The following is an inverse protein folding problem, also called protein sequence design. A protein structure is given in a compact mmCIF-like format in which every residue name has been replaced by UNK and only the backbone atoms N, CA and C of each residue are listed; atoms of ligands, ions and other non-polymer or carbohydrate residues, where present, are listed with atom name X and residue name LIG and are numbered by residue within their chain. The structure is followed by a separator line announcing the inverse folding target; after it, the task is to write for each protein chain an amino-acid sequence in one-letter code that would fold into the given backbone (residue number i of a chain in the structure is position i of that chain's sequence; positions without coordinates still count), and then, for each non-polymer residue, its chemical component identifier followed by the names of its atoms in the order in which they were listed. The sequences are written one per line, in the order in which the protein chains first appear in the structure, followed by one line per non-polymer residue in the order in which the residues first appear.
data_IF_700147636708
#
_entry.id   IF_700147636708
#
_cell.length_a   1.000
_cell.length_b   1.000
_cell.length_c   1.000
_cell.angle_alpha   90.00
_cell.angle_beta   90.00
_cell.angle_gamma   90.00
#
_symmetry.space_group_name_H-M   'P 1'
#
loop_
_entity.id
_entity.type
_entity.pdbx_description
1 polymer ?
#
# COMPACT_ATOMS: atom_id res chain seq x y z
N UNK A 1 0.83 11.33 6.75
CA UNK A 1 -0.37 11.42 7.54
C UNK A 1 -0.11 11.68 8.89
N UNK A 2 -0.49 12.02 10.06
CA UNK A 2 -0.43 12.08 11.20
C UNK A 2 -0.46 10.61 11.75
N UNK A 3 0.98 10.68 12.65
CA UNK A 3 0.92 9.61 13.25
C UNK A 3 0.12 8.94 14.03
N UNK A 4 -0.47 7.18 14.51
CA UNK A 4 -0.66 6.63 15.32
C UNK A 4 -0.63 7.77 16.90
N UNK A 5 0.21 7.72 17.49
CA UNK A 5 0.58 8.30 18.88
C UNK A 5 -0.21 9.73 18.06
N UNK A 6 -0.25 10.29 17.58
CA UNK A 6 -0.85 11.93 16.93
C UNK A 6 -2.31 11.54 16.95
N UNK A 7 -2.85 10.72 16.43
CA UNK A 7 -4.38 10.18 16.71
C UNK A 7 -5.20 9.81 18.01
N UNK A 8 -3.93 8.84 18.87
CA UNK A 8 -4.32 8.99 20.18
C UNK A 8 -4.35 10.50 20.75
N UNK A 9 -3.40 10.99 20.86
CA UNK A 9 -3.46 11.75 21.76
C UNK A 9 -4.61 13.12 21.26
N UNK A 10 -4.78 13.04 19.76
CA UNK A 10 -6.52 13.97 19.72
C UNK A 10 -7.01 13.20 19.72
N UNK A 11 -7.45 11.77 20.24
CA UNK A 11 -8.80 11.19 20.79
C UNK A 11 -9.11 11.81 21.99
N UNK A 12 -8.00 12.19 22.74
CA UNK A 12 -8.41 12.50 24.36
C UNK A 12 -9.13 13.44 24.03
N UNK A 13 -8.55 14.82 23.08
CA UNK A 13 -9.84 15.58 22.39
C UNK A 13 -11.32 15.77 22.22
N UNK A 14 -11.50 14.30 21.84
CA UNK A 14 -12.53 14.28 21.28
C UNK A 14 -13.88 14.38 21.73
N UNK A 15 -15.24 14.73 21.18
CA UNK A 15 -16.47 14.27 22.44
C UNK A 15 -17.20 13.67 21.70
N UNK A 16 -18.95 13.66 21.97
CA UNK A 16 -19.57 13.45 21.46
C UNK A 16 -20.85 14.16 20.19
N UNK A 17 -20.70 14.24 19.07
CA UNK A 17 -21.19 14.67 18.32
C UNK A 17 -22.53 14.30 18.24
N UNK A 18 -23.92 14.74 18.72
CA UNK A 18 -25.19 14.05 18.82
C UNK A 18 -25.75 14.61 17.69
N UNK A 19 -26.59 14.14 16.87
CA UNK A 19 -27.21 14.70 15.69
C UNK A 19 -29.02 15.28 16.50
N UNK A 20 -29.19 16.28 16.44
CA UNK A 20 -30.59 16.89 16.91
C UNK A 20 -31.83 16.20 16.62
N UNK A 21 -32.14 15.41 15.67
CA UNK A 21 -33.15 14.19 15.08
C UNK A 21 -32.70 12.96 15.78
N UNK A 22 -31.74 12.97 16.72
CA UNK A 22 -31.38 11.65 17.03
C UNK A 22 -31.22 10.72 16.39
N UNK A 23 -30.46 10.78 15.00
CA UNK A 23 -30.53 9.52 14.33
C UNK A 23 -29.23 8.86 13.68
N UNK A 24 -28.46 9.79 14.30
CA UNK A 24 -26.73 8.94 14.65
C UNK A 24 -25.82 9.85 15.48
N UNK A 25 -24.95 9.89 15.75
CA UNK A 25 -23.36 10.13 16.69
C UNK A 25 -22.77 10.04 15.87
N UNK A 26 -21.45 10.80 16.31
CA UNK A 26 -19.89 10.54 15.55
C UNK A 26 -19.08 11.70 16.98
N UNK A 27 -18.04 10.36 16.68
CA UNK A 27 -16.95 10.69 17.61
C UNK A 27 -16.21 11.70 16.81
N UNK A 28 -16.03 13.45 17.28
CA UNK A 28 -15.17 14.33 16.65
C UNK A 28 -15.15 15.70 17.71
N UNK A 29 -13.79 16.21 16.98
CA UNK A 29 -13.51 17.24 17.71
C UNK A 29 -14.45 18.54 18.41
N UNK A 30 -15.07 19.74 18.31
CA UNK A 30 -15.87 20.38 18.95
C UNK A 30 -15.88 21.05 17.75
N UNK A 31 -14.85 21.57 16.73
CA UNK A 31 -14.62 22.39 15.63
C UNK A 31 -15.59 21.78 14.75
N UNK A 32 -15.52 20.17 14.63
CA UNK A 32 -16.19 19.08 13.32
C UNK A 32 -17.73 19.11 13.95
N UNK A 33 -17.82 19.32 15.01
CA UNK A 33 -19.37 19.58 15.25
C UNK A 33 -20.25 20.42 14.77
N UNK A 34 -21.44 20.50 13.87
CA UNK A 34 -21.78 21.33 13.39
C UNK A 34 -23.28 22.02 14.29
N UNK A 35 -23.06 23.17 14.75
CA UNK A 35 -23.82 23.76 15.85
C UNK A 35 -25.42 23.82 15.27
N UNK A 36 -25.91 23.97 13.88
CA UNK A 36 -27.10 24.15 13.75
C UNK A 36 -27.56 22.57 13.36
N UNK A 37 -27.42 21.61 13.40
CA UNK A 37 -28.04 20.20 13.10
C UNK A 37 -27.32 19.50 14.54
N UNK A 38 -26.97 19.24 15.42
CA UNK A 38 -25.94 18.59 16.68
C UNK A 38 -25.69 19.06 17.56
N UNK A 39 -25.42 18.35 18.35
CA UNK A 39 -25.05 18.80 19.69
C UNK A 39 -23.77 18.24 20.29
N UNK A 40 -22.55 19.17 20.92
CA UNK A 40 -21.26 18.63 21.14
C UNK A 40 -21.09 18.46 22.43
N UNK A 41 -20.79 17.02 23.18
CA UNK A 41 -21.06 16.89 24.42
C UNK A 41 -19.45 15.92 24.67
N UNK A 42 -19.15 16.77 25.71
CA UNK A 42 -17.80 16.11 26.41
C UNK A 42 -17.86 16.40 28.00
N UNK A 43 -17.53 15.90 29.11
CA UNK A 43 -17.43 16.13 30.16
C UNK A 43 -16.22 16.78 30.75
N UNK A 44 -16.03 18.05 31.70
CA UNK A 44 -14.99 18.27 31.94
C UNK A 44 -13.74 17.98 33.02
N UNK A 45 -14.37 16.90 33.69
CA UNK A 45 -13.83 16.31 35.03
C UNK A 45 -13.76 14.72 34.52
N UNK A 46 -13.96 13.90 33.52
CA UNK A 46 -14.04 12.74 33.67
C UNK A 46 -13.47 12.76 32.26
N UNK A 47 -13.30 11.05 31.45
CA UNK A 47 -12.80 10.57 30.03
C UNK A 47 -14.85 10.25 29.65
N UNK A 48 -15.09 11.11 28.95
CA UNK A 48 -16.24 10.78 28.46
C UNK A 48 -17.50 11.96 27.97
N UNK A 49 -18.56 12.10 27.40
CA UNK A 49 -18.96 11.02 26.80
C UNK A 49 -18.33 10.64 25.56
N UNK A 50 -17.72 9.65 24.99
CA UNK A 50 -17.62 8.83 23.81
C UNK A 50 -19.01 8.23 23.23
N UNK A 51 -19.73 8.97 22.96
CA UNK A 51 -21.08 8.31 22.28
C UNK A 51 -21.39 6.77 22.73
N UNK A 52 -21.63 6.53 23.69
CA UNK A 52 -22.48 5.54 24.45
C UNK A 52 -21.61 4.39 24.86
N UNK A 53 -19.78 4.46 24.60
CA UNK A 53 -19.11 3.60 24.60
C UNK A 53 -18.40 3.38 26.45
N UNK A 54 -18.83 4.43 27.20
CA UNK A 54 -17.94 4.58 28.59
C UNK A 54 -18.27 3.63 29.36
N UNK A 55 -16.99 2.77 29.63
CA UNK A 55 -16.54 1.67 30.41
C UNK A 55 -17.13 1.69 31.72
N UNK A 56 -17.92 2.68 32.57
CA UNK A 56 -18.15 2.17 33.73
C UNK A 56 -19.47 1.77 33.70
N UNK A 57 -20.68 1.98 32.54
CA UNK A 57 -21.69 1.07 31.81
C UNK A 57 -21.17 -0.41 31.60
N UNK A 58 -20.19 -0.52 31.57
CA UNK A 58 -20.30 -2.21 31.09
C UNK A 58 -20.23 -3.22 31.74
N UNK A 59 -21.04 -3.95 31.28
CA UNK A 59 -21.44 -5.32 32.48
C UNK A 59 -20.40 -6.45 32.61
N UNK A 60 -19.56 -6.66 31.92
CA UNK A 60 -18.16 -7.35 31.55
C UNK A 60 -17.88 -7.40 33.25
N UNK A 61 -18.12 -8.40 33.69
CA UNK A 61 -17.16 -8.24 35.63
C UNK A 61 -15.76 -7.81 35.98
N UNK A 62 -14.78 -7.61 34.82
CA UNK A 62 -13.44 -8.07 34.27
C UNK A 62 -12.71 -6.72 34.09
N UNK A 63 -13.33 -5.85 34.49
CA UNK A 63 -12.99 -4.22 34.32
C UNK A 63 -12.19 -3.46 35.23
N UNK A 64 -11.03 -3.38 35.28
CA UNK A 64 -10.23 -2.51 36.72
C UNK A 64 -10.43 -1.05 36.14
N UNK A 65 -10.91 -1.24 37.37
CA UNK A 65 -11.49 0.80 37.27
C UNK A 65 -10.11 1.71 37.01
N UNK A 66 -8.91 1.35 36.87
CA UNK A 66 -7.83 2.25 36.85
C UNK A 66 -7.91 2.89 35.08
N UNK A 67 -8.79 2.53 34.30
CA UNK A 67 -9.06 2.89 32.86
C UNK A 67 -10.15 4.07 32.66
N UNK A 68 -10.50 4.60 33.62
CA UNK A 68 -12.02 5.76 33.91
C UNK A 68 -11.29 7.11 33.69
N UNK A 69 -9.50 7.23 33.25
CA UNK A 69 -8.94 9.08 33.11
C UNK A 69 -8.57 8.88 31.61
N UNK A 70 -7.80 7.99 30.56
CA UNK A 70 -7.45 7.45 29.49
C UNK A 70 -8.49 6.77 28.52
N UNK A 71 -8.99 7.93 27.38
CA UNK A 71 -10.07 7.24 26.81
C UNK A 71 -8.95 5.72 25.74
N UNK A 72 -8.07 6.15 25.47
CA UNK A 72 -6.77 5.28 24.34
C UNK A 72 -6.92 3.89 25.33
N UNK A 73 -6.78 3.84 26.71
CA UNK A 73 -6.82 2.75 27.25
C UNK A 73 -8.09 2.35 27.63
N UNK A 74 -9.41 1.89 26.93
CA UNK A 74 -10.91 1.70 27.47
C UNK A 74 -10.89 0.31 27.03
N UNK A 75 -11.14 -0.55 27.50
CA UNK A 75 -11.22 -2.23 27.11
C UNK A 75 -12.55 -2.27 26.07
N UNK A 76 -12.59 -3.42 25.49
CA UNK A 76 -13.70 -3.51 24.86
C UNK A 76 -14.90 -4.00 25.50
N UNK A 77 -15.96 -3.34 25.30
CA UNK A 77 -17.29 -3.63 25.75
C UNK A 77 -18.47 -4.17 24.83
N UNK A 78 -19.07 -5.10 25.14
CA UNK A 78 -19.67 -5.94 24.48
C UNK A 78 -21.41 -5.70 25.00
N UNK A 79 -21.29 -5.43 26.08
CA UNK A 79 -22.64 -5.14 26.91
C UNK A 79 -22.73 -4.04 28.46
N UNK A 80 -23.17 -2.94 27.61
CA UNK A 80 -23.59 -2.42 28.49
C UNK A 80 -24.79 -2.20 29.32
N UNK A 81 -24.99 -1.61 30.03
CA UNK A 81 -26.09 -1.32 31.32
C UNK A 81 -27.09 -0.11 31.00
N UNK A 82 -27.47 0.05 29.79
CA UNK A 82 -28.35 0.85 29.45
C UNK A 82 -29.43 1.27 30.13
N UNK A 83 -29.47 0.32 31.39
CA UNK A 83 -30.78 0.78 32.28
C UNK A 83 -29.89 1.99 33.93
N UNK A 84 -28.56 2.03 33.40
CA UNK A 84 -28.05 2.70 34.66
C UNK A 84 -27.36 4.13 33.67
N UNK A 85 -27.14 3.64 32.21
CA UNK A 85 -27.34 5.07 31.04
C UNK A 85 -28.16 5.88 31.42
N UNK A 86 -29.63 5.21 31.49
CA UNK A 86 -30.86 6.19 31.27
C UNK A 86 -31.00 6.99 32.57
N UNK A 87 -30.35 6.58 33.49
CA UNK A 87 -30.58 7.10 34.86
C UNK A 87 -29.49 8.16 35.16
N UNK A 88 -28.43 8.08 34.23
CA UNK A 88 -27.39 9.20 34.57
C UNK A 88 -27.61 10.05 33.28
N UNK A 89 -27.49 11.04 33.27
CA UNK A 89 -27.12 12.37 32.18
C UNK A 89 -26.98 11.82 30.91
N UNK A 90 -26.12 10.50 30.84
CA UNK A 90 -25.16 9.77 29.69
C UNK A 90 -25.64 9.63 28.35
N UNK A 91 -25.09 9.55 27.58
CA UNK A 91 -26.16 9.52 26.03
C UNK A 91 -26.33 8.32 25.64
N UNK A 92 -27.45 8.01 24.92
CA UNK A 92 -28.20 6.96 24.58
C UNK A 92 -27.73 6.33 23.23
N UNK A 93 -27.31 6.62 22.72
CA UNK A 93 -26.62 6.20 21.41
C UNK A 93 -25.31 5.53 21.32
N UNK A 94 -25.43 4.24 20.94
CA UNK A 94 -24.62 3.54 20.82
C UNK A 94 -23.69 3.89 19.61
N UNK A 95 -22.63 4.55 19.62
CA UNK A 95 -21.18 4.12 18.27
C UNK A 95 -20.47 2.96 18.51
N UNK A 96 -19.95 3.12 17.13
CA UNK A 96 -18.86 1.74 17.05
C UNK A 96 -18.16 2.52 16.00
N UNK A 97 -16.84 1.27 15.80
CA UNK A 97 -15.65 1.91 14.54
C UNK A 97 -16.56 2.00 13.49
N UNK A 98 -16.32 2.82 12.32
CA UNK A 98 -16.56 2.55 10.89
C UNK A 98 -15.25 3.03 10.07
N UNK A 99 -14.96 2.15 9.50
CA UNK A 99 -13.94 2.12 8.97
C UNK A 99 -14.10 2.77 7.14
N UNK A 100 -13.38 4.08 6.89
CA UNK A 100 -14.23 4.85 5.42
C UNK A 100 -13.10 5.23 5.02
N UNK A 101 -13.10 5.77 3.50
CA UNK A 101 -12.20 6.20 2.46
C UNK A 101 -11.16 5.32 2.44
N UNK A 102 -10.57 6.06 1.14
CA UNK A 102 -9.18 5.07 0.41
C UNK A 102 -7.65 4.98 1.74
N UNK A 103 -7.74 6.08 2.45
CA UNK A 103 -6.99 5.77 3.96
C UNK A 103 -7.39 5.39 4.82
N UNK A 104 -8.13 4.50 4.95
CA UNK A 104 -8.49 3.88 6.05
C UNK A 104 -9.17 4.93 7.71
N UNK A 105 -9.67 5.58 6.94
CA UNK A 105 -9.90 6.60 8.09
C UNK A 105 -10.91 6.20 9.19
N UNK A 106 -11.05 5.90 10.60
CA UNK A 106 -11.48 5.39 11.19
C UNK A 106 -12.37 6.41 12.36
N UNK A 107 -14.00 6.26 11.95
CA UNK A 107 -14.63 6.89 13.16
C UNK A 107 -15.77 6.38 14.05
N UNK A 108 -15.87 7.07 15.17
CA UNK A 108 -17.12 5.77 15.81
C UNK A 108 -18.21 6.98 15.43
N UNK A 109 -19.45 6.21 14.85
CA UNK A 109 -20.70 5.87 14.27
C UNK A 109 -21.13 5.22 14.84
N UNK A 110 -22.37 5.40 14.93
CA UNK A 110 -23.69 4.30 14.76
C UNK A 110 -23.47 3.50 13.34
N UNK A 111 -24.26 2.28 13.17
CA UNK A 111 -24.56 1.49 12.47
C UNK A 111 -25.11 1.93 10.99
N UNK A 112 -26.02 2.67 11.45
CA UNK A 112 -27.44 3.39 10.14
C UNK A 112 -26.49 4.51 9.38
N UNK A 113 -25.43 4.90 10.42
CA UNK A 113 -24.63 6.19 9.46
C UNK A 113 -23.61 5.48 9.42
N UNK A 114 -22.71 4.51 9.49
CA UNK A 114 -21.61 3.54 8.88
C UNK A 114 -22.15 3.45 7.48
N UNK A 115 -23.18 2.39 7.56
CA UNK A 115 -23.95 1.57 6.26
C UNK A 115 -24.67 3.10 5.45
N UNK A 116 -24.84 4.09 5.40
CA UNK A 116 -25.17 5.25 4.86
C UNK A 116 -23.97 5.96 3.74
N UNK A 117 -22.66 5.94 4.45
CA UNK A 117 -21.38 6.28 4.34
C UNK A 117 -21.00 5.14 3.31
N UNK A 118 -21.47 4.07 3.49
CA UNK A 118 -20.70 3.14 2.82
C UNK A 118 -19.49 2.75 3.52
N UNK A 119 -19.33 2.63 4.37
CA UNK A 119 -18.36 2.07 5.69
C UNK A 119 -18.51 1.11 6.01
N UNK A 120 -17.25 0.50 6.50
CA UNK A 120 -17.01 -0.80 6.73
C UNK A 120 -17.23 -0.93 8.42
N UNK A 121 -18.17 -1.40 8.92
CA UNK A 121 -18.76 -1.09 10.27
C UNK A 121 -18.28 -2.34 11.46
N UNK A 122 -17.58 -1.65 12.45
CA UNK A 122 -17.09 -3.05 13.35
C UNK A 122 -17.68 -2.98 15.13
N UNK A 123 -18.80 -4.41 15.28
CA UNK A 123 -20.00 -4.43 15.93
C UNK A 123 -18.91 -4.93 17.51
N UNK A 124 -17.95 -5.58 17.60
CA UNK A 124 -17.18 -5.53 18.45
C UNK A 124 -15.88 -5.32 19.21
N UNK A 125 -15.40 -3.90 18.61
CA UNK A 125 -14.90 -2.63 18.56
C UNK A 125 -15.48 -2.01 19.43
N UNK A 126 -15.08 -1.04 20.26
CA UNK A 126 -15.37 0.13 21.18
C UNK A 126 -14.84 1.07 20.72
N UNK A 127 -13.46 1.66 20.52
CA UNK A 127 -12.47 2.77 19.78
C UNK A 127 -11.53 2.19 18.67
N UNK A 128 -11.39 3.21 17.94
CA UNK A 128 -11.03 3.38 16.86
C UNK A 128 -9.54 2.50 16.85
N UNK A 129 -8.47 2.59 17.60
CA UNK A 129 -7.53 2.48 18.49
C UNK A 129 -7.83 0.82 18.57
N UNK A 130 -8.81 0.44 18.42
CA UNK A 130 -8.85 -1.16 18.05
C UNK A 130 -9.22 -2.08 16.77
N UNK A 131 -9.61 -1.04 16.26
CA UNK A 131 -9.22 -1.52 14.61
C UNK A 131 -8.44 -0.98 13.39
N UNK A 132 -7.77 -2.10 13.06
CA UNK A 132 -7.18 -1.32 11.58
C UNK A 132 -7.74 -1.14 10.01
N UNK A 133 -8.37 0.22 10.17
CA UNK A 133 -9.18 0.13 9.47
C UNK A 133 -8.51 0.58 7.98
N UNK A 134 -7.12 0.17 7.54
CA UNK A 134 -6.20 0.46 6.84
C UNK A 134 -6.22 -0.58 6.01
N UNK A 135 -5.93 -1.95 6.73
CA UNK A 135 -6.42 -3.40 6.26
C UNK A 135 -7.82 -3.61 5.64
N UNK A 136 -8.84 -2.93 6.42
CA UNK A 136 -10.09 -3.34 6.19
C UNK A 136 -10.28 -2.57 4.50
N UNK A 137 -10.06 -1.39 4.59
CA UNK A 137 -10.02 -0.79 3.23
C UNK A 137 -9.19 -0.97 2.51
N UNK A 138 -7.79 -0.53 2.08
CA UNK A 138 -6.66 -1.25 1.60
C UNK A 138 -6.74 -2.90 1.11
N UNK A 139 -7.08 -3.63 2.15
CA UNK A 139 -6.52 -5.18 2.06
C UNK A 139 -5.83 -6.07 1.81
N UNK A 140 -5.95 -7.32 1.45
CA UNK A 140 -4.84 -8.09 0.77
C UNK A 140 -4.98 -8.26 -0.78
N UNK A 141 -4.27 -8.86 -1.72
CA UNK A 141 -4.44 -9.30 -2.98
C UNK A 141 -5.89 -10.44 -2.97
N UNK A 142 -5.84 -10.63 -1.97
CA UNK A 142 -7.09 -11.66 -1.93
C UNK A 142 -8.78 -11.29 -1.80
N UNK A 143 -8.53 -10.46 -0.71
CA UNK A 143 -9.30 -9.61 -0.47
C UNK A 143 -9.50 -8.15 0.00
N UNK A 144 -10.26 -7.09 0.49
CA UNK A 144 -10.95 -6.97 -0.92
C UNK A 144 -9.52 -6.82 -2.09
N UNK A 145 -10.58 -7.41 -3.50
CA UNK A 145 -9.69 -7.69 -4.87
C UNK A 145 -8.90 -6.27 -5.43
N UNK A 146 -7.89 -6.40 -5.37
CA UNK A 146 -7.21 -4.93 -5.60
C UNK A 146 -6.09 -5.27 -6.77
N UNK A 147 -6.26 -6.61 -7.91
CA UNK A 147 -5.30 -7.02 -8.78
C UNK A 147 -5.39 -5.45 -9.93
N UNK A 148 -6.64 -4.82 -9.66
CA UNK A 148 -5.98 -3.51 -10.82
C UNK A 148 -5.02 -2.84 -10.64
N UNK A 149 -4.24 -2.53 -9.00
CA UNK A 149 -3.55 -1.91 -8.20
C UNK A 149 -1.85 -2.06 -9.54
N UNK A 150 -1.65 -2.93 -9.69
CA UNK A 150 -0.63 -3.81 -10.53
C UNK A 150 -0.52 -3.11 -11.94
N UNK A 151 -1.83 -2.94 -12.82
CA UNK A 151 -1.99 -2.68 -13.59
C UNK A 151 -1.82 -1.25 -13.75
N UNK A 152 -2.56 -0.77 -12.77
CA UNK A 152 -2.98 0.90 -12.78
C UNK A 152 -1.30 1.90 -12.91
N UNK A 153 -0.97 0.90 -11.39
CA UNK A 153 0.55 1.93 -11.59
C UNK A 153 1.43 2.50 -12.34
N UNK A 154 1.22 1.38 -13.60
CA UNK A 154 1.84 1.65 -14.74
C UNK A 154 1.74 3.01 -15.81
N UNK A 155 0.26 3.56 -15.20
CA UNK A 155 0.17 4.67 -15.59
C UNK A 155 -0.18 6.42 -15.14
N UNK A 156 -0.07 5.74 -13.48
CA UNK A 156 0.39 6.76 -12.76
C UNK A 156 1.64 7.20 -12.53
N UNK A 157 2.27 8.58 -12.32
CA UNK A 157 3.17 9.31 -11.84
C UNK A 157 3.31 10.32 -10.69
N UNK A 158 4.24 9.95 -10.07
CA UNK A 158 4.77 10.95 -9.04
C UNK A 158 4.59 12.16 -8.71
N UNK A 159 4.52 13.03 -10.71
CA UNK A 159 4.68 14.15 -11.06
C UNK A 159 5.13 14.37 -12.03
N UNK A 160 4.85 16.09 -12.31
CA UNK A 160 5.00 16.69 -13.51
C UNK A 160 6.45 15.97 -14.37
N UNK A 161 7.39 16.27 -13.42
CA UNK A 161 8.80 15.90 -14.04
C UNK A 161 9.01 14.33 -14.38
N UNK A 162 8.99 13.62 -13.90
CA UNK A 162 9.04 11.87 -13.72
C UNK A 162 7.78 11.68 -14.99
N UNK A 163 6.69 12.03 -15.25
CA UNK A 163 6.01 12.29 -16.43
C UNK A 163 6.16 12.90 -17.98
N UNK A 164 7.29 13.75 -17.84
CA UNK A 164 7.77 14.43 -19.24
C UNK A 164 8.80 13.51 -18.89
N UNK A 165 9.82 13.11 -18.25
CA UNK A 165 10.94 12.12 -18.63
C UNK A 165 10.23 10.64 -19.29
N UNK A 166 9.66 10.14 -18.37
CA UNK A 166 8.85 8.83 -18.84
C UNK A 166 8.55 8.78 -20.28
N UNK A 167 7.53 10.02 -20.77
CA UNK A 167 7.24 10.17 -22.34
C UNK A 167 8.39 10.32 -23.28
N UNK A 168 9.34 11.18 -22.76
CA UNK A 168 10.35 11.03 -23.81
C UNK A 168 11.25 9.72 -23.88
N UNK A 169 11.58 9.22 -22.56
CA UNK A 169 12.23 7.92 -23.03
C UNK A 169 11.24 6.91 -23.63
N UNK A 170 10.10 6.62 -23.32
CA UNK A 170 8.80 5.88 -23.90
C UNK A 170 9.23 6.09 -25.98
N UNK A 171 8.85 7.41 -26.01
CA UNK A 171 8.65 8.02 -27.08
C UNK A 171 10.29 7.43 -27.97
N UNK A 172 11.42 7.66 -27.32
CA UNK A 172 12.62 6.91 -27.75
C UNK A 172 12.77 5.53 -27.91
N UNK A 173 12.71 4.81 -27.02
CA UNK A 173 12.88 3.69 -27.00
C UNK A 173 11.32 2.53 -27.65
N UNK A 174 10.50 2.94 -27.11
CA UNK A 174 8.85 1.92 -27.59
C UNK A 174 8.94 2.45 -29.16
N UNK A 175 9.05 3.47 -29.75
CA UNK A 175 9.00 3.90 -31.40
C UNK A 175 9.69 2.94 -32.75
N UNK A 176 11.35 2.84 -31.44
CA UNK A 176 12.15 1.93 -32.11
C UNK A 176 12.11 0.43 -32.27
N UNK A 177 11.32 -0.42 -30.97
CA UNK A 177 10.41 -1.37 -30.44
C UNK A 177 9.86 -1.66 -31.81
N UNK A 178 8.95 -0.65 -32.14
CA UNK A 178 7.52 -1.08 -32.54
C UNK A 178 7.74 -1.68 -33.95
N UNK A 179 9.21 -0.55 -34.28
CA UNK A 179 9.31 -0.88 -36.06
C UNK A 179 10.09 -1.65 -36.01
N UNK A 180 10.47 -2.48 -34.86
CA UNK A 180 11.26 -3.70 -35.36
C UNK A 180 10.52 -5.37 -34.49
N UNK A 181 9.23 -5.31 -33.97
CA UNK A 181 8.25 -6.51 -33.25
C UNK A 181 7.23 -6.36 -33.57
N UNK A 182 6.75 -4.97 -34.32
CA UNK A 182 5.40 -4.48 -33.98
C UNK A 182 4.13 -4.32 -32.55
N UNK A 183 3.34 -3.30 -33.03
CA UNK A 183 2.49 -3.00 -32.11
C UNK A 183 2.62 -4.05 -30.39
N UNK A 184 1.55 -4.88 -31.31
CA UNK A 184 1.36 -6.31 -30.30
C UNK A 184 2.04 -6.64 -29.48
N UNK A 185 3.36 -7.02 -30.33
CA UNK A 185 4.80 -7.75 -29.08
C UNK A 185 5.02 -6.53 -28.64
N UNK A 186 5.16 -5.18 -28.82
CA UNK A 186 5.50 -3.99 -27.93
C UNK A 186 4.75 -4.13 -26.88
N UNK A 187 3.65 -3.63 -26.76
CA UNK A 187 2.28 -3.36 -26.10
C UNK A 187 2.47 -4.89 -24.61
N UNK A 188 3.19 -6.38 -25.27
CA UNK A 188 2.66 -7.29 -24.60
C UNK A 188 4.40 -6.88 -23.68
N UNK A 189 5.14 -6.67 -24.18
CA UNK A 189 6.61 -7.06 -23.59
C UNK A 189 6.69 -5.58 -22.45
N UNK A 190 5.96 -4.25 -22.81
CA UNK A 190 5.70 -3.32 -21.73
C UNK A 190 4.95 -3.33 -20.68
N UNK A 191 3.49 -4.58 -21.44
CA UNK A 191 2.46 -4.27 -19.38
C UNK A 191 3.17 -5.72 -18.93
N UNK A 192 3.60 -6.96 -19.71
CA UNK A 192 3.89 -8.05 -18.68
C UNK A 192 5.34 -8.19 -17.60
N UNK A 193 6.21 -7.01 -18.46
CA UNK A 193 7.30 -6.42 -17.25
C UNK A 193 6.79 -5.45 -16.52
N UNK A 194 6.29 -4.55 -16.95
CA UNK A 194 5.39 -3.59 -15.76
C UNK A 194 4.83 -4.32 -14.91
N UNK A 195 3.68 -5.22 -15.13
CA UNK A 195 3.45 -6.20 -13.94
C UNK A 195 4.27 -7.04 -13.41
N UNK A 196 5.16 -7.98 -13.73
CA UNK A 196 6.07 -8.21 -13.30
C UNK A 196 6.74 -8.06 -12.56
N UNK A 197 7.69 -6.51 -12.70
CA UNK A 197 8.33 -5.86 -11.77
C UNK A 197 7.26 -5.10 -10.51
N UNK A 198 6.30 -4.33 -10.59
CA UNK A 198 5.30 -4.46 -9.96
C UNK A 198 5.25 -5.54 -8.73
N UNK A 199 4.55 -6.56 -9.67
CA UNK A 199 4.21 -7.49 -8.64
C UNK A 199 5.66 -8.02 -7.61
N UNK A 200 7.11 -8.11 -8.05
CA UNK A 200 8.25 -8.42 -7.30
C UNK A 200 8.15 -6.92 -6.40
N UNK A 201 7.90 -5.60 -6.48
CA UNK A 201 7.80 -5.23 -5.62
C UNK A 201 7.32 -5.35 -4.29
N UNK A 202 5.89 -5.30 -4.75
CA UNK A 202 5.26 -5.59 -3.55
C UNK A 202 5.21 -7.01 -2.62
N UNK A 203 5.77 -7.69 -2.95
CA UNK A 203 6.74 -8.76 -2.11
C UNK A 203 7.96 -8.92 -1.54
N UNK A 204 8.72 -7.63 -2.20
CA UNK A 204 10.07 -7.01 -1.39
C UNK A 204 9.89 -5.54 -0.55
N UNK A 205 8.94 -5.02 -1.10
CA UNK A 205 8.71 -3.45 0.18
C UNK A 205 6.99 -3.47 -0.57
N UNK A 206 6.24 -4.38 0.37
CA UNK A 206 4.83 -4.41 0.54
C UNK A 206 4.84 -2.72 0.84
N UNK A 207 4.72 -1.87 1.97
CA UNK A 207 4.79 -0.82 2.64
C UNK A 207 5.04 0.30 1.77
N UNK A 208 5.82 0.56 0.51
CA UNK A 208 6.30 1.25 -0.54
C UNK A 208 5.38 1.84 -1.38
N UNK A 209 5.15 2.85 -1.63
CA UNK A 209 4.12 3.45 -2.83
C UNK A 209 5.05 3.48 -4.21
N UNK A 210 5.04 2.06 -5.18
CA UNK A 210 5.90 2.44 -6.23
C UNK A 210 4.65 3.14 -7.24
N UNK A 211 5.11 3.74 -7.79
CA UNK A 211 4.47 4.59 -9.32
C UNK A 211 5.21 4.48 -10.54
N UNK A 212 4.43 4.63 -12.05
CA UNK A 212 4.84 4.94 -13.04
C UNK A 212 5.43 3.44 -13.62
N UNK A 213 5.86 3.57 -15.08
CA UNK A 213 6.47 2.73 -15.98
C UNK A 213 7.57 2.03 -15.53
N UNK A 214 8.05 2.69 -14.86
CA UNK A 214 9.66 2.34 -14.86
C UNK A 214 10.11 1.06 -14.67
N UNK A 215 9.63 -0.21 -14.25
CA UNK A 215 9.37 -1.40 -14.45
C UNK A 215 9.24 -1.67 -16.18
N UNK A 216 8.09 -1.36 -16.57
CA UNK A 216 7.82 -1.69 -18.33
C UNK A 216 9.22 -0.59 -19.04
N UNK A 217 9.70 0.27 -18.87
CA UNK A 217 10.37 1.00 -19.55
C UNK A 217 12.06 0.43 -19.62
N UNK A 218 12.71 -0.45 -18.04
CA UNK A 218 13.25 -1.27 -18.24
C UNK A 218 13.45 -2.36 -18.84
N UNK A 219 11.87 -3.08 -18.78
CA UNK A 219 11.61 -4.34 -19.53
C UNK A 219 11.48 -4.00 -21.18
N UNK A 220 11.42 -2.69 -21.90
CA UNK A 220 11.94 -2.25 -22.93
C UNK A 220 13.52 -2.32 -23.23
N UNK A 221 14.16 -1.92 -22.11
CA UNK A 221 15.61 -1.59 -22.93
C UNK A 221 16.33 -2.98 -22.98
N UNK A 222 15.39 -4.05 -22.20
CA UNK A 222 16.06 -5.21 -21.95
C UNK A 222 15.91 -6.35 -23.83
N UNK A 223 15.17 -5.29 -24.77
CA UNK A 223 15.81 -5.85 -26.22
C UNK A 223 17.13 -5.09 -26.30
N UNK A 224 17.62 -3.68 -25.99
CA UNK A 224 18.90 -3.58 -26.23
C UNK A 224 19.80 -4.46 -25.96
N UNK A 225 19.76 -4.94 -24.97
CA UNK A 225 20.44 -5.66 -24.00
C UNK A 225 21.03 -6.75 -24.50
N UNK A 226 19.94 -7.56 -25.19
CA UNK A 226 19.63 -8.57 -26.27
C UNK A 226 20.57 -8.69 -27.44
N UNK A 227 20.10 -7.62 -28.34
CA UNK A 227 20.83 -6.98 -29.58
C UNK A 227 22.24 -6.87 -29.30
N UNK A 228 22.82 -6.30 -28.07
CA UNK A 228 24.29 -5.69 -27.78
C UNK A 228 24.96 -7.10 -28.01
N UNK A 229 24.24 -7.86 -26.32
CA UNK A 229 25.07 -9.57 -26.83
C UNK A 229 25.02 -10.06 -27.95
N UNK A 230 24.21 -10.19 -28.59
CA UNK A 230 24.24 -11.04 -30.03
C UNK A 230 25.62 -10.09 -30.81
N UNK A 231 25.94 -9.00 -30.46
CA UNK A 231 26.84 -8.43 -31.57
C UNK A 231 28.19 -8.75 -30.36
N UNK A 232 28.43 -8.67 -29.53
CA UNK A 232 29.38 -9.83 -28.67
C UNK A 232 30.44 -10.25 -29.15
N UNK A 233 30.05 -11.25 -30.36
CA UNK A 233 30.67 -11.91 -31.12
C UNK A 233 31.81 -11.25 -32.03
N UNK A 234 31.33 -10.49 -32.19
CA UNK A 234 31.94 -9.14 -33.12
C UNK A 234 32.98 -8.32 -32.49
N UNK A 235 32.68 -7.33 -31.41
CA UNK A 235 33.28 -6.60 -31.22
C UNK A 235 33.74 -6.88 -29.11
N UNK A 236 33.83 -8.23 -28.51
CA UNK A 236 34.40 -8.13 -27.38
C UNK A 236 33.70 -7.70 -26.69
N UNK A 237 34.78 -7.44 -25.80
CA UNK A 237 34.96 -6.96 -24.56
C UNK A 237 34.52 -5.29 -24.06
N UNK A 238 34.77 -4.35 -25.15
CA UNK A 238 34.48 -2.99 -25.41
C UNK A 238 32.65 -3.04 -25.60
N UNK A 239 31.89 -3.61 -25.66
CA UNK A 239 30.97 -4.17 -26.16
C UNK A 239 30.08 -4.49 -24.76
N UNK A 240 30.70 -5.49 -24.26
CA UNK A 240 30.46 -6.11 -22.86
C UNK A 240 30.78 -5.34 -21.82
N UNK A 241 31.69 -3.87 -21.57
CA UNK A 241 31.70 -3.09 -20.57
C UNK A 241 30.71 -1.85 -21.38
N UNK A 242 30.62 -1.37 -21.95
CA UNK A 242 29.37 -0.48 -22.48
C UNK A 242 27.79 -1.23 -21.79
N UNK A 243 27.77 -1.98 -22.49
CA UNK A 243 26.85 -2.76 -21.88
C UNK A 243 26.38 -3.05 -20.79
N UNK A 244 26.99 -3.48 -19.25
CA UNK A 244 27.58 -3.33 -17.95
C UNK A 244 27.36 -1.52 -17.60
N UNK A 245 28.24 -0.93 -18.43
CA UNK A 245 27.88 0.31 -17.92
C UNK A 245 26.22 1.15 -17.66
N UNK A 246 26.20 0.92 -19.23
CA UNK A 246 24.92 1.28 -19.25
C UNK A 246 23.53 0.39 -18.46
N UNK A 247 23.92 -0.52 -17.88
CA UNK A 247 23.11 -1.44 -16.99
C UNK A 247 23.15 -0.74 -15.61
N UNK A 248 24.34 -0.49 -15.06
CA UNK A 248 25.03 -0.24 -14.00
C UNK A 248 23.74 1.53 -13.89
N UNK A 249 23.93 2.13 -14.84
CA UNK A 249 24.03 3.34 -15.01
C UNK A 249 21.98 3.14 -14.78
N UNK A 250 21.47 2.59 -15.50
CA UNK A 250 20.08 2.48 -15.70
C UNK A 250 19.59 2.28 -13.81
N UNK A 251 19.91 0.99 -13.35
CA UNK A 251 19.27 0.80 -11.94
C UNK A 251 20.40 1.25 -10.57
N UNK A 252 21.39 2.40 -11.23
CA UNK A 252 21.67 3.19 -10.08
C UNK A 252 20.50 4.20 -9.36
N UNK A 253 19.73 4.83 -10.25
CA UNK A 253 18.35 5.11 -9.45
C UNK A 253 17.91 4.34 -8.52
N UNK A 254 17.91 3.21 -8.76
CA UNK A 254 16.97 2.05 -7.68
C UNK A 254 17.50 2.01 -6.26
N UNK A 255 19.04 2.65 -6.19
CA UNK A 255 19.22 2.76 -4.61
C UNK A 255 18.28 3.91 -3.99
N UNK A 256 17.85 4.90 -5.17
CA UNK A 256 17.71 6.22 -4.70
C UNK A 256 15.81 5.43 -3.78
N UNK A 257 15.40 6.45 -2.36
CA UNK A 257 14.34 6.12 -2.15
C UNK A 257 13.44 6.56 -2.60
N UNK A 258 13.62 6.75 -4.09
CA UNK A 258 12.13 7.80 -4.57
C UNK A 258 11.83 6.02 -5.91
N UNK A 259 12.72 5.56 -5.93
CA UNK A 259 12.73 4.34 -7.39
C UNK A 259 12.90 3.13 -6.32
N UNK A 260 11.99 1.97 -7.02
CA UNK A 260 12.14 0.76 -6.57
C UNK A 260 13.22 0.00 -7.02
N UNK A 261 13.89 -0.46 -6.26
CA UNK A 261 15.24 -1.51 -7.35
C UNK A 261 14.63 -2.67 -7.97
N UNK A 262 13.55 -3.23 -6.72
CA UNK A 262 13.08 -5.30 -7.34
C UNK A 262 12.31 -4.56 -8.58
N UNK A 263 11.31 -3.38 -8.61
CA UNK A 263 10.50 -3.11 -9.82
C UNK A 263 11.65 -3.09 -10.91
N UNK A 264 12.90 -2.20 -10.98
CA UNK A 264 13.65 -1.74 -12.03
C UNK A 264 14.19 -3.68 -12.46
N UNK A 265 14.80 -4.46 -11.58
CA UNK A 265 15.28 -5.27 -11.98
C UNK A 265 14.38 -6.71 -12.32
N UNK A 266 13.26 -6.64 -11.54
CA UNK A 266 12.40 -7.95 -12.04
C UNK A 266 11.76 -7.12 -13.30
N UNK A 267 11.11 -6.20 -13.98
CA UNK A 267 10.82 -5.70 -14.76
C UNK A 267 11.61 -5.91 -16.36
N UNK A 268 12.95 -5.89 -16.04
CA UNK A 268 14.35 -6.30 -16.95
C UNK A 268 14.06 -7.84 -17.28
N UNK A 269 14.20 -8.30 -16.07
CA UNK A 269 14.36 -9.95 -16.37
C UNK A 269 12.91 -10.46 -16.48
N UNK A 270 11.79 -10.10 -16.66
CA UNK A 270 10.37 -10.34 -17.25
C UNK A 270 10.72 -9.92 -18.80
N UNK A 271 11.04 -8.53 -19.36
CA UNK A 271 11.28 -7.89 -20.25
C UNK A 271 12.19 -9.35 -20.99
N UNK A 272 13.32 -9.25 -20.55
CA UNK A 272 14.06 -10.66 -21.13
C UNK A 272 13.57 -11.90 -21.54
N UNK A 273 13.00 -12.14 -21.12
CA UNK A 273 12.38 -13.44 -21.30
C UNK A 273 11.20 -13.59 -22.10
N UNK A 274 10.56 -12.75 -22.03
CA UNK A 274 9.35 -12.15 -23.01
C UNK A 274 9.83 -11.97 -24.33
N UNK A 275 10.98 -11.16 -24.14
CA UNK A 275 11.51 -10.78 -25.94
C UNK A 275 12.16 -12.31 -26.19
N UNK A 276 12.45 -12.78 -25.40
CA UNK A 276 12.97 -13.72 -25.94
C UNK A 276 12.18 -15.00 -26.71
N UNK A 277 10.83 -14.89 -25.68
CA UNK A 277 9.91 -16.04 -26.52
C UNK A 277 8.51 -15.36 -27.52
N UNK A 278 9.02 -13.85 -28.13
CA UNK A 278 8.27 -13.33 -28.66
C UNK A 278 9.17 -12.55 -30.28
N UNK A 279 10.33 -12.53 -30.12
CA UNK A 279 11.12 -12.05 -30.87
C UNK A 279 11.07 -13.10 -32.12
N UNK A 280 10.60 -12.79 -33.18
CA UNK A 280 10.19 -13.51 -34.65
C UNK A 280 11.53 -14.01 -35.44
N UNK A 281 12.57 -12.74 -35.11
CA UNK A 281 13.65 -12.84 -35.95
C UNK A 281 14.42 -13.51 -35.69
N UNK A 282 14.31 -14.39 -34.53
CA UNK A 282 15.04 -14.98 -33.43
C UNK A 282 15.14 -17.09 -33.76
N UNK A 283 15.05 -17.02 -35.38
CA UNK A 283 15.34 -18.40 -36.45
C UNK A 283 15.76 -19.90 -35.65
N UNK A 284 16.89 -19.20 -35.13
CA UNK A 284 17.81 -20.39 -34.26
C UNK A 284 17.29 -21.21 -32.67
N UNK A 285 16.41 -20.68 -32.67
CA UNK A 285 16.46 -20.98 -31.27
C UNK A 285 15.00 -21.20 -30.29
N UNK A 286 14.61 -22.53 -31.00
CA UNK A 286 13.31 -22.95 -30.36
C UNK A 286 13.55 -23.21 -28.95
N UNK A 287 14.74 -23.76 -28.29
CA UNK A 287 15.12 -24.32 -27.48
C UNK A 287 14.82 -22.94 -26.44
N UNK A 288 15.47 -22.23 -26.68
CA UNK A 288 15.77 -20.70 -25.74
C UNK A 288 14.42 -20.35 -25.90
N UNK A 289 13.57 -20.34 -26.82
CA UNK A 289 12.10 -19.54 -26.52
C UNK A 289 11.33 -20.34 -25.46
N UNK A 290 11.55 -22.19 -25.46
CA UNK A 290 10.92 -22.85 -24.80
C UNK A 290 11.58 -22.68 -23.24
N UNK A 291 12.69 -22.91 -22.99
CA UNK A 291 13.67 -22.49 -21.73
C UNK A 291 13.32 -21.10 -21.29
N UNK A 292 13.22 -19.97 -22.05
CA UNK A 292 12.78 -18.72 -21.76
C UNK A 292 10.99 -19.00 -21.11
N UNK A 293 10.27 -19.60 -21.90
CA UNK A 293 8.95 -19.89 -21.23
C UNK A 293 8.83 -20.66 -20.09
N UNK A 294 9.70 -21.37 -20.48
CA UNK A 294 9.75 -22.47 -18.62
C UNK A 294 10.19 -21.27 -17.86
N UNK A 295 11.31 -20.69 -18.11
CA UNK A 295 11.55 -19.66 -16.88
C UNK A 295 10.60 -18.93 -16.35
N UNK A 296 9.97 -18.09 -17.23
CA UNK A 296 8.93 -17.25 -17.07
C UNK A 296 7.74 -18.00 -16.17
N UNK A 297 7.55 -19.29 -16.15
CA UNK A 297 6.40 -19.56 -15.76
C UNK A 297 6.56 -20.41 -14.26
N UNK A 298 8.32 -20.44 -13.79
CA UNK A 298 8.79 -21.27 -12.52
C UNK A 298 8.94 -19.65 -11.63
N UNK A 299 9.76 -18.73 -12.52
CA UNK A 299 9.51 -17.18 -12.04
C UNK A 299 8.36 -16.50 -11.43
N UNK A 300 7.71 -16.69 -12.10
CA UNK A 300 5.98 -16.28 -11.59
C UNK A 300 5.35 -16.97 -10.38
N UNK A 301 5.47 -18.75 -11.00
CA UNK A 301 5.28 -19.23 -9.76
C UNK A 301 5.75 -19.29 -8.72
N UNK A 302 7.03 -18.96 -8.38
CA UNK A 302 8.13 -18.93 -7.20
C UNK A 302 7.53 -17.31 -6.65
N UNK A 303 7.48 -16.76 -7.06
CA UNK A 303 6.79 -15.32 -6.80
C UNK A 303 5.62 -15.44 -6.45
N UNK A 304 4.46 -16.00 -7.27
CA UNK A 304 3.55 -16.06 -6.33
C UNK A 304 3.21 -17.10 -5.26
N UNK A 305 3.52 -18.10 -5.03
CA UNK A 305 4.13 -19.10 -3.75
C UNK A 305 4.67 -18.04 -2.58
N UNK A 306 5.79 -16.97 -3.33
CA UNK A 306 6.83 -16.34 -1.94
C UNK A 306 6.03 -15.64 -1.69
N UNK A 307 4.78 -14.70 -2.45
CA UNK A 307 3.79 -13.94 -1.82
C UNK A 307 2.39 -14.26 -1.52
N UNK A 308 2.39 -15.79 -1.59
CA UNK A 308 1.37 -16.35 -0.71
C UNK A 308 1.80 -17.23 0.82
N UNK A 309 2.79 -17.21 1.12
CA UNK A 309 3.81 -18.24 1.91
C UNK A 309 4.48 -17.51 2.69
N UNK A 310 5.15 -16.40 2.14
CA UNK A 310 6.58 -16.09 2.69
C UNK A 310 6.38 -14.59 3.14
N UNK A 311 5.12 -14.05 3.86
CA UNK A 311 4.93 -12.05 3.51
C UNK A 311 5.65 -12.77 5.35
N UNK A 312 5.37 -13.65 5.80
CA UNK A 312 5.60 -13.42 7.58
C UNK A 312 7.65 -13.44 7.38
N UNK A 313 8.15 -13.96 6.87
CA UNK A 313 9.48 -14.29 6.54
C UNK A 313 10.12 -13.48 6.04
N UNK A 314 9.38 -12.37 4.79
CA UNK A 314 9.84 -11.60 4.27
C UNK A 314 10.29 -9.82 5.04
N UNK A 315 9.65 -9.78 6.52
CA UNK A 315 9.44 -9.02 7.57
C UNK A 315 10.63 -9.38 8.44
N UNK A 316 11.15 -10.93 8.07
CA UNK A 316 11.99 -10.54 9.12
C UNK A 316 13.39 -10.37 8.99
N UNK A 317 13.48 -10.38 6.86
CA UNK A 317 14.47 -9.95 6.31
C UNK A 317 14.48 -8.58 5.98
N UNK A 318 13.67 -8.42 6.46
CA UNK A 318 12.83 -6.63 5.74
C UNK A 318 14.16 -5.77 5.27
N UNK A 319 15.49 -5.41 6.80
CA UNK A 319 16.29 -5.06 6.97
C UNK A 319 17.25 -4.93 5.70
N UNK A 320 17.18 -6.46 5.54
CA UNK A 320 17.77 -6.42 3.71
C UNK A 320 17.51 -5.83 2.86
N UNK A 321 15.97 -5.89 2.55
CA UNK A 321 15.77 -6.18 1.69
C UNK A 321 15.63 -4.15 1.40
N UNK A 322 15.37 -3.34 2.47
CA UNK A 322 15.65 -2.28 2.44
C UNK A 322 17.05 -1.60 1.86
N UNK A 323 17.78 -2.07 2.67
CA UNK A 323 19.35 -1.79 2.64
C UNK A 323 19.37 -1.69 1.02
N UNK A 324 19.02 -2.89 0.10
CA UNK A 324 19.26 -3.04 -1.06
C UNK A 324 18.64 -1.70 -1.88
N UNK A 325 16.98 -1.34 -1.44
CA UNK A 325 16.48 -0.39 -2.13
C UNK A 325 17.27 1.33 -1.98
N UNK A 326 17.95 1.30 -0.51
CA UNK A 326 18.45 2.28 -0.35
C UNK A 326 20.20 2.56 0.45
N UNK A 327 20.36 3.10 -0.25
CA UNK A 327 22.24 2.91 0.13
C UNK A 327 22.21 4.12 1.70
N UNK A 328 22.54 3.86 2.91
CA UNK A 328 22.38 5.45 3.60
C UNK A 328 23.27 6.01 3.55
N UNK A 329 24.62 5.17 2.42
CA UNK A 329 25.60 5.98 2.44
C UNK A 329 25.34 7.19 1.64
N UNK A 330 24.81 6.98 0.55
CA UNK A 330 24.69 7.87 -0.76
C UNK A 330 23.62 8.32 -0.83
N UNK A 331 22.34 8.04 -0.06
CA UNK A 331 21.15 8.72 -0.07
C UNK A 331 20.70 8.78 1.43
N UNK A 332 19.74 9.69 1.89
CA UNK A 332 18.82 10.00 2.81
C UNK A 332 17.77 9.10 2.75
N UNK A 333 18.22 8.06 3.80
CA UNK A 333 16.86 6.83 3.83
C UNK A 333 16.03 6.78 5.13
N UNK A 334 16.25 7.93 5.72
CA UNK A 334 15.45 8.19 7.24
C UNK A 334 13.82 7.92 7.00
N UNK A 335 13.26 8.47 5.83
CA UNK A 335 11.72 9.02 5.63
C UNK A 335 11.09 7.86 5.42
N UNK A 336 11.10 6.58 4.97
CA UNK A 336 11.17 4.82 5.15
C UNK A 336 10.94 4.53 6.22
N UNK A 337 11.20 4.57 7.23
CA UNK A 337 11.31 4.05 8.66
C UNK A 337 9.68 4.38 9.26
N UNK A 338 9.75 5.76 8.96
CA UNK A 338 8.35 6.36 9.89
C UNK A 338 7.47 5.59 8.66
N UNK A 339 6.91 5.47 8.06
CA UNK A 339 6.00 4.79 7.34
C UNK A 339 5.82 3.23 8.11
N UNK A 340 6.67 2.86 7.66
CA UNK A 340 6.45 1.25 7.89
C UNK A 340 6.39 1.03 9.28
N UNK A 341 7.26 1.65 10.74
CA UNK A 341 6.95 1.53 11.89
C UNK A 341 5.35 2.43 12.35
N UNK A 342 4.70 3.16 11.51
CA UNK A 342 3.57 3.42 11.56
C UNK A 342 2.87 2.43 11.38
N UNK A 343 2.84 1.55 10.32
CA UNK A 343 1.82 0.95 9.62
C UNK A 343 1.87 -0.44 10.70
N UNK A 344 3.29 -0.78 11.62
CA UNK A 344 3.52 -2.04 11.83
C UNK A 344 2.89 -2.00 13.36
N UNK A 345 3.12 -0.62 14.22
CA UNK A 345 2.67 -0.26 15.13
C UNK A 345 0.90 -0.07 14.99
N UNK A 346 0.47 -0.75 13.90
CA UNK A 346 -1.60 -1.35 13.37
C UNK A 346 -1.25 -2.43 13.29
N UNK A 347 -0.76 -3.28 13.68
CA UNK A 347 -0.57 -4.88 13.68
C UNK A 347 0.03 -5.43 15.34
#
# INVERSE_FOLDING_TARGET
MKSFESRKSLENEYGCCLRNDLSGCVQAPRLQCSNRTSVWLKWPNRSGPVCGNDPRYCIDKSMNKSYELDITEWPTCNRYDYKAITRSKDLHMKSRPCCIGIYGKCILASKEYCEFIEGQHHPYASLCSQVNCVEDVCGSFLWPYQFHRLILSIFIHAGWFQLLLNIIVQYVFMRRLEQLLGIWRTVLIYFISGIGGNFASTIFLPLTPDVGPNASILGLIAFLFIESYKQRKKHGLIVSLKIFCALFVLLLPGFSPFVDFYSLVFGFIYGLLVITIVDPRDSKSKLSRILAAISFLVLTLSLLLLFIFATDLLERFRYFTNLFNCIPFLFNCSEFDIVYDEIKSLN
#
